data_IF_058890975585
#
_entry.id   IF_058890975585
#
_cell.length_a   1.000
_cell.length_b   1.000
_cell.length_c   1.000
_cell.angle_alpha   90.00
_cell.angle_beta   90.00
_cell.angle_gamma   90.00
#
_symmetry.space_group_name_H-M   'P 1'
#
loop_
_entity.id
_entity.type
_entity.pdbx_description
1 polymer ?
#
# COMPACT_ATOMS: atom_id res chain seq x y z
N UNK A 1 2.72 13.60 6.77
CA UNK A 1 1.98 12.32 7.65
C UNK A 1 3.45 11.90 8.65
N UNK A 2 2.87 11.87 9.90
CA UNK A 2 3.39 10.97 10.19
C UNK A 2 2.90 9.70 10.34
N UNK A 3 3.08 8.43 10.21
CA UNK A 3 2.75 7.30 10.35
C UNK A 3 2.90 7.08 11.77
N UNK A 4 1.33 7.24 12.24
CA UNK A 4 1.20 6.89 13.79
C UNK A 4 1.58 5.06 13.71
N UNK A 5 2.54 4.96 14.50
CA UNK A 5 3.15 3.17 14.69
C UNK A 5 2.88 3.26 16.23
N UNK A 6 1.65 2.21 16.66
CA UNK A 6 1.62 1.97 17.71
C UNK A 6 2.74 2.09 18.95
N UNK A 7 2.74 2.42 20.03
CA UNK A 7 3.71 2.02 21.24
C UNK A 7 4.70 0.90 20.78
N UNK A 8 5.57 1.38 20.31
CA UNK A 8 6.34 0.60 19.98
C UNK A 8 7.86 0.75 20.46
N UNK A 9 8.51 0.31 21.45
CA UNK A 9 10.63 0.22 21.72
C UNK A 9 10.73 0.85 20.78
N UNK A 10 11.15 2.24 20.30
CA UNK A 10 12.02 2.24 19.04
C UNK A 10 13.51 2.30 19.46
N UNK A 11 14.21 1.90 19.37
CA UNK A 11 15.64 1.56 19.39
C UNK A 11 16.64 2.88 18.90
N UNK A 12 17.61 3.34 19.48
CA UNK A 12 18.66 4.12 18.87
C UNK A 12 18.60 4.56 17.48
N UNK A 13 18.76 3.38 16.86
CA UNK A 13 18.65 2.87 15.13
C UNK A 13 17.18 3.14 14.56
N UNK A 14 16.35 3.27 14.92
CA UNK A 14 15.40 3.60 14.69
C UNK A 14 14.62 2.63 14.34
N UNK A 15 14.81 1.45 14.85
CA UNK A 15 14.15 -0.12 14.05
C UNK A 15 12.95 -0.47 15.54
N UNK A 16 11.74 -1.07 15.21
CA UNK A 16 11.04 -1.23 16.40
C UNK A 16 10.89 -2.69 16.15
N UNK A 17 10.40 -3.34 17.34
CA UNK A 17 10.37 -4.92 18.00
C UNK A 17 9.04 -5.28 18.27
N UNK A 18 8.12 -6.21 17.31
CA UNK A 18 7.32 -6.54 17.48
C UNK A 18 7.66 -8.08 17.70
N UNK A 19 7.20 -9.11 18.61
CA UNK A 19 7.63 -10.17 18.92
C UNK A 19 8.91 -10.66 18.58
N UNK A 20 9.75 -11.36 17.60
CA UNK A 20 10.92 -11.79 17.09
C UNK A 20 11.02 -10.88 16.18
N UNK A 21 9.99 -10.26 14.95
CA UNK A 21 10.44 -9.45 14.27
C UNK A 21 10.96 -7.85 14.59
N UNK A 22 12.02 -7.79 13.40
CA UNK A 22 12.77 -6.51 13.85
C UNK A 22 12.04 -5.51 12.53
N UNK A 23 11.54 -4.23 12.75
CA UNK A 23 10.72 -3.51 12.26
C UNK A 23 11.28 -1.67 11.45
N UNK A 24 11.50 -1.61 10.22
CA UNK A 24 11.71 -0.42 9.91
C UNK A 24 10.60 0.52 9.39
N UNK A 25 10.52 1.47 9.68
CA UNK A 25 9.33 2.35 8.94
C UNK A 25 9.89 3.26 8.11
N UNK A 26 9.41 3.63 6.79
CA UNK A 26 10.46 4.36 5.62
C UNK A 26 9.45 5.31 5.14
N UNK A 27 9.48 6.48 5.22
CA UNK A 27 7.97 7.15 4.76
C UNK A 27 8.53 7.31 2.88
N UNK A 28 7.91 6.90 1.92
CA UNK A 28 8.52 6.64 0.44
C UNK A 28 8.32 8.44 -0.04
N UNK A 29 7.09 9.30 0.44
CA UNK A 29 6.91 10.30 0.05
C UNK A 29 5.75 10.08 -1.23
N UNK A 30 5.19 11.19 -1.98
CA UNK A 30 3.94 11.00 -2.76
C UNK A 30 4.83 10.98 -4.47
N UNK A 31 4.30 9.84 -5.38
CA UNK A 31 4.83 9.83 -6.63
C UNK A 31 6.02 8.74 -6.56
N UNK A 32 5.88 8.19 -8.12
CA UNK A 32 7.14 7.02 -8.54
C UNK A 32 8.29 7.32 -8.24
N UNK A 33 8.92 8.29 -8.43
CA UNK A 33 10.50 8.37 -8.49
C UNK A 33 10.54 8.54 -7.04
N UNK A 34 9.79 9.40 -5.39
CA UNK A 34 10.51 9.29 -4.69
C UNK A 34 10.03 7.82 -3.49
N UNK A 35 9.06 7.14 -4.11
CA UNK A 35 8.88 5.82 -3.39
C UNK A 35 9.79 4.89 -4.30
N UNK A 36 10.18 5.02 -5.49
CA UNK A 36 11.26 4.22 -5.95
C UNK A 36 12.69 4.66 -5.26
N UNK A 37 12.98 5.52 -5.54
CA UNK A 37 14.52 5.90 -4.25
C UNK A 37 14.39 5.65 -2.88
N UNK A 38 13.66 5.90 -2.34
CA UNK A 38 12.77 5.04 -0.43
C UNK A 38 12.97 3.97 -0.97
N UNK A 39 12.51 2.93 -1.76
CA UNK A 39 12.53 1.47 -1.39
C UNK A 39 14.06 0.89 -1.90
N UNK A 40 14.36 1.85 -2.46
CA UNK A 40 15.91 1.56 -3.20
C UNK A 40 16.77 1.35 -1.48
N UNK A 41 16.59 2.85 -0.96
CA UNK A 41 17.38 2.84 0.13
C UNK A 41 17.26 1.33 1.44
N UNK A 42 16.29 1.34 1.32
CA UNK A 42 15.49 0.16 2.33
C UNK A 42 16.16 -0.90 1.59
N UNK A 43 16.20 -1.32 0.68
CA UNK A 43 16.39 -2.56 0.01
C UNK A 43 18.21 -2.95 -0.31
N UNK A 44 18.98 -1.52 -0.37
CA UNK A 44 20.15 -2.08 0.15
C UNK A 44 20.81 -1.92 0.99
N UNK A 45 19.98 -1.91 2.47
CA UNK A 45 20.51 -2.18 3.47
C UNK A 45 21.13 -0.36 3.78
N UNK A 46 20.68 0.67 3.37
CA UNK A 46 21.57 1.82 3.62
C UNK A 46 21.40 2.62 4.65
N UNK A 47 19.74 2.26 5.11
CA UNK A 47 19.49 2.44 6.61
C UNK A 47 19.82 1.56 7.63
N UNK A 48 20.88 0.96 6.93
CA UNK A 48 21.55 -0.15 8.49
C UNK A 48 20.74 -1.55 8.95
N UNK A 49 19.56 -1.54 7.81
CA UNK A 49 18.80 -3.05 7.79
C UNK A 49 18.24 -3.55 6.37
N UNK A 50 18.42 -4.83 6.43
CA UNK A 50 18.58 -5.39 4.98
C UNK A 50 16.83 -6.00 5.27
N UNK A 51 15.99 -5.58 4.87
CA UNK A 51 14.40 -6.58 4.85
C UNK A 51 14.35 -7.94 4.23
N UNK A 52 13.86 -8.80 5.24
CA UNK A 52 13.29 -10.17 4.43
C UNK A 52 11.99 -10.11 3.85
N UNK A 53 11.19 -9.10 3.97
CA UNK A 53 10.48 -8.82 3.18
C UNK A 53 9.69 -7.42 3.58
N UNK A 54 8.88 -6.61 2.64
CA UNK A 54 8.59 -5.62 2.18
C UNK A 54 7.13 -5.32 2.46
N UNK A 55 6.70 -4.19 3.65
CA UNK A 55 5.35 -4.26 3.11
C UNK A 55 5.21 -2.75 2.80
N UNK A 56 4.25 -2.47 1.90
CA UNK A 56 3.83 -1.04 1.55
C UNK A 56 1.98 -0.97 2.14
N UNK A 57 2.20 -0.23 3.01
CA UNK A 57 0.68 0.25 3.45
C UNK A 57 0.64 1.61 3.01
N UNK A 58 -0.45 2.13 2.79
CA UNK A 58 -0.92 3.31 2.35
C UNK A 58 -2.53 3.84 1.86
N UNK A 59 -2.92 5.05 1.27
CA UNK A 59 -4.25 4.85 0.59
C UNK A 59 -4.10 4.40 -1.19
N UNK A 60 -5.52 4.35 -1.46
CA UNK A 60 -5.77 4.14 -2.72
C UNK A 60 -6.73 4.99 -2.79
N UNK A 61 -7.46 5.12 -4.42
CA UNK A 61 -8.73 5.67 -4.73
C UNK A 61 -9.38 4.09 -5.82
N UNK A 62 -10.74 4.02 -4.55
CA UNK A 62 -11.50 2.89 -5.56
C UNK A 62 -11.99 3.11 -7.33
N UNK A 63 -12.11 2.28 -7.63
CA UNK A 63 -12.68 2.70 -9.07
C UNK A 63 -14.05 1.59 -9.10
N UNK A 64 -14.31 0.92 -8.33
CA UNK A 64 -15.28 -0.46 -8.44
C UNK A 64 -16.24 -0.06 -7.84
N UNK A 65 -17.37 -0.01 -7.68
CA UNK A 65 -18.68 0.40 -7.17
C UNK A 65 -19.33 -0.51 -5.95
N UNK A 66 -18.25 -1.99 -5.84
CA UNK A 66 -18.15 -2.35 -4.66
C UNK A 66 -16.98 -2.07 -3.77
N UNK A 67 -16.65 -0.96 -3.93
CA UNK A 67 -15.35 -0.64 -2.94
C UNK A 67 -15.93 0.82 -2.47
N UNK A 68 -16.13 0.37 -0.76
CA UNK A 68 -16.03 1.34 -0.16
C UNK A 68 -15.06 2.14 0.67
N UNK A 69 -15.25 3.43 1.22
CA UNK A 69 -14.10 3.74 2.24
C UNK A 69 -13.83 2.88 3.53
N UNK A 70 -12.36 2.72 3.50
CA UNK A 70 -11.76 2.03 4.26
C UNK A 70 -11.69 0.25 4.17
N UNK A 71 -12.43 0.03 2.88
CA UNK A 71 -12.53 -1.27 2.38
C UNK A 71 -10.60 -1.64 2.29
N UNK A 72 -10.18 -3.07 2.46
CA UNK A 72 -8.39 -3.16 2.04
C UNK A 72 -8.51 -3.56 0.52
N UNK A 73 -7.61 -2.49 -0.36
CA UNK A 73 -7.06 -3.59 -1.45
C UNK A 73 -5.82 -4.19 -1.16
N UNK A 74 -5.68 -5.68 -1.02
CA UNK A 74 -4.43 -6.70 -1.36
C UNK A 74 -4.19 -6.44 -2.88
N UNK A 75 -2.65 -6.30 -3.19
CA UNK A 75 -2.38 -6.01 -4.71
C UNK A 75 -1.96 -7.51 -5.19
N UNK A 76 -2.54 -8.13 -5.80
CA UNK A 76 -1.52 -9.36 -6.62
C UNK A 76 -0.62 -9.15 -7.54
N UNK A 77 -1.48 -8.23 -8.80
CA UNK A 77 -1.12 -7.57 -9.69
C UNK A 77 -1.45 -6.03 -9.51
N UNK A 78 0.08 -5.57 -10.13
CA UNK A 78 0.34 -4.24 -10.48
C UNK A 78 0.11 -3.79 -11.71
N UNK A 79 -0.32 -2.86 -12.42
CA UNK A 79 0.39 -2.03 -13.93
C UNK A 79 0.01 -0.61 -13.13
N UNK A 80 1.47 -0.46 -14.71
CA UNK A 80 1.54 1.22 -14.40
C UNK A 80 1.82 1.31 -16.38
N UNK A 81 0.91 2.06 -16.52
CA UNK A 81 1.33 2.16 -18.45
C UNK A 81 1.22 1.37 -19.27
N UNK A 82 1.64 0.51 -19.61
CA UNK A 82 1.26 -0.91 -20.58
C UNK A 82 2.22 -1.75 -19.62
N UNK A 83 2.47 -1.71 -18.49
CA UNK A 83 3.26 -2.47 -17.91
C UNK A 83 2.48 -3.36 -17.01
N UNK A 84 2.92 -4.93 -16.91
CA UNK A 84 2.03 -5.44 -15.42
C UNK A 84 3.25 -6.28 -14.65
N UNK A 85 2.75 -6.39 -13.66
CA UNK A 85 3.75 -7.22 -12.82
C UNK A 85 3.01 -7.99 -11.53
N UNK A 86 3.14 -9.38 -11.84
CA UNK A 86 2.33 -10.13 -10.53
C UNK A 86 3.47 -10.02 -9.67
N UNK A 87 2.91 -10.51 -8.03
CA UNK A 87 4.05 -10.56 -6.80
C UNK A 87 3.65 -11.83 -6.59
N UNK A 88 4.31 -12.73 -6.85
CA UNK A 88 4.20 -14.55 -7.43
C UNK A 88 4.94 -15.07 -6.08
N UNK A 89 6.05 -14.40 -5.65
CA UNK A 89 6.90 -14.54 -4.29
C UNK A 89 6.78 -14.01 -3.27
N UNK A 90 4.95 -13.19 -2.77
CA UNK A 90 4.32 -11.93 -1.81
C UNK A 90 3.99 -13.41 -1.02
N UNK A 91 4.23 -13.25 0.17
CA UNK A 91 3.00 -14.53 1.03
C UNK A 91 2.09 -13.61 1.35
N UNK A 92 1.00 -13.33 -0.26
CA UNK A 92 -0.35 -13.04 -0.25
C UNK A 92 -1.67 -14.08 0.71
N UNK A 93 -1.21 -15.37 0.58
CA UNK A 93 -2.02 -16.22 1.43
C UNK A 93 -1.94 -16.29 2.46
N UNK A 94 -0.93 -16.19 2.98
CA UNK A 94 -1.00 -16.02 4.59
C UNK A 94 -2.12 -14.84 5.02
N UNK A 95 -1.57 -13.66 4.53
CA UNK A 95 -1.84 -12.42 4.53
C UNK A 95 -3.36 -11.87 4.33
N UNK A 96 -3.89 -12.86 3.49
CA UNK A 96 -5.51 -12.78 2.92
C UNK A 96 -5.86 -14.37 4.37
N UNK A 97 -5.45 -14.89 4.87
CA UNK A 97 -5.56 -15.69 5.88
C UNK A 97 -6.06 -14.97 7.51
N UNK A 98 -5.19 -13.85 7.38
CA UNK A 98 -4.82 -13.04 8.39
C UNK A 98 -6.08 -12.18 8.60
N UNK A 99 -6.39 -11.72 7.19
CA UNK A 99 -7.62 -10.52 6.98
C UNK A 99 -8.87 -11.07 7.33
N UNK A 100 -8.72 -12.23 7.21
CA UNK A 100 -10.52 -13.22 7.05
C UNK A 100 -11.83 -12.30 7.60
N UNK A 101 -11.58 -11.76 8.82
CA UNK A 101 -12.46 -10.84 9.59
C UNK A 101 -12.59 -9.37 8.90
N UNK A 102 -11.50 -8.71 8.44
CA UNK A 102 -11.69 -7.57 7.68
C UNK A 102 -12.17 -7.29 6.47
N UNK A 103 -13.14 -6.31 5.55
CA UNK A 103 -13.25 -6.21 4.19
C UNK A 103 -12.25 -5.98 3.14
N UNK A 104 -11.53 -6.65 2.46
CA UNK A 104 -10.81 -7.02 1.81
C UNK A 104 -10.79 -7.22 0.40
N UNK A 105 -10.32 -6.86 -0.65
CA UNK A 105 -10.60 -7.01 -1.73
C UNK A 105 -9.23 -7.72 -2.41
N UNK A 106 -8.69 -8.86 -3.24
CA UNK A 106 -7.91 -9.06 -3.62
C UNK A 106 -7.68 -8.93 -5.02
N UNK A 107 -7.19 -8.10 -5.49
CA UNK A 107 -6.90 -8.10 -7.18
C UNK A 107 -5.76 -7.04 -7.69
N UNK A 108 -6.46 -5.79 -8.78
CA UNK A 108 -5.08 -5.39 -9.65
C UNK A 108 -4.81 -4.13 -9.17
N UNK A 109 -4.08 -3.72 -8.93
CA UNK A 109 -3.74 -1.62 -8.43
C UNK A 109 -3.42 -1.71 -9.60
N UNK A 110 -3.40 -0.34 -10.08
CA UNK A 110 -3.29 0.53 -11.05
C UNK A 110 -2.07 1.89 -10.55
N UNK A 111 -0.91 1.95 -11.02
CA UNK A 111 -0.11 3.32 -10.46
C UNK A 111 -0.27 4.33 -11.16
N UNK A 112 -0.54 5.13 -11.43
CA UNK A 112 -0.65 6.45 -12.10
C UNK A 112 0.35 7.44 -11.29
N UNK A 113 0.89 8.49 -12.17
CA UNK A 113 1.81 9.73 -12.31
C UNK A 113 1.17 10.68 -11.19
N UNK A 114 -0.39 10.69 -11.76
CA UNK A 114 -1.19 12.04 -11.46
C UNK A 114 -2.65 11.46 -10.64
N UNK A 115 -3.20 12.29 -10.09
CA UNK A 115 -4.36 11.79 -9.17
C UNK A 115 -5.09 10.75 -10.63
N UNK A 116 -5.85 10.59 -10.53
CA UNK A 116 -7.35 9.59 -11.35
C UNK A 116 -8.24 10.29 -10.85
N UNK A 117 -8.46 11.35 -12.39
CA UNK A 117 -10.00 12.17 -11.65
C UNK A 117 -11.38 11.49 -12.69
N UNK A 118 -11.07 10.40 -12.76
CA UNK A 118 -12.25 9.41 -13.77
C UNK A 118 -11.72 7.88 -14.26
N UNK A 119 -12.35 7.04 -13.65
CA UNK A 119 -12.58 5.94 -14.04
C UNK A 119 -12.54 5.17 -15.81
N UNK A 120 -12.82 6.36 -16.66
CA UNK A 120 -12.87 5.84 -18.17
C UNK A 120 -11.46 5.51 -18.35
N UNK A 121 -10.11 6.03 -17.55
CA UNK A 121 -9.12 6.09 -17.45
C UNK A 121 -8.23 4.68 -17.35
N UNK A 122 -9.04 4.05 -16.94
CA UNK A 122 -9.14 3.31 -16.24
C UNK A 122 -8.99 1.45 -16.48
N UNK A 123 -8.00 0.57 -16.57
CA UNK A 123 -8.09 -0.66 -17.05
C UNK A 123 -9.27 -1.46 -16.39
N UNK A 124 -10.18 -2.39 -17.30
CA UNK A 124 -11.70 -2.72 -16.78
C UNK A 124 -11.76 -3.62 -15.39
N UNK A 125 -10.66 -4.77 -15.54
CA UNK A 125 -10.12 -5.66 -14.18
C UNK A 125 -9.53 -4.72 -12.94
N UNK A 126 -8.95 -3.59 -12.72
CA UNK A 126 -8.47 -2.77 -11.54
C UNK A 126 -9.63 -2.42 -10.74
N UNK A 127 -8.89 -2.62 -9.43
CA UNK A 127 -10.21 -2.34 -8.41
C UNK A 127 -9.89 -1.04 -7.90
N UNK A 128 -8.51 -0.63 -7.60
CA UNK A 128 -8.57 0.79 -7.24
C UNK A 128 -7.01 1.56 -7.69
N UNK A 129 -6.70 2.42 -7.92
CA UNK A 129 -5.51 3.28 -8.35
C UNK A 129 -4.50 3.84 -6.97
N UNK A 130 -3.27 3.42 -7.39
CA UNK A 130 -2.72 4.41 -6.30
C UNK A 130 -1.40 5.45 -7.23
N UNK A 131 -0.31 5.77 -6.43
CA UNK A 131 1.05 6.57 -7.10
C UNK A 131 2.06 6.19 -6.92
N UNK A 132 2.33 4.88 -5.78
CA UNK A 132 3.70 4.73 -5.46
C UNK A 132 4.03 3.16 -5.74
N UNK A 133 2.74 2.15 -5.81
CA UNK A 133 2.78 0.79 -5.75
C UNK A 133 3.72 -0.11 -6.67
N UNK A 134 3.68 0.50 -7.46
CA UNK A 134 4.26 -0.46 -9.12
C UNK A 134 5.76 -0.07 -9.16
N UNK A 135 6.26 1.00 -8.48
CA UNK A 135 7.18 1.43 -8.47
C UNK A 135 8.22 1.12 -7.41
N UNK A 136 7.08 0.33 -5.98
CA UNK A 136 7.85 -0.23 -4.81
C UNK A 136 8.03 -1.38 -5.04
N UNK A 137 6.63 -2.20 -5.45
CA UNK A 137 7.09 -3.44 -5.65
C UNK A 137 8.09 -4.03 -7.56
N UNK A 138 8.42 -3.25 -8.18
CA UNK A 138 9.53 -3.54 -9.37
C UNK A 138 11.11 -2.98 -8.16
N UNK A 139 10.69 -1.91 -7.30
CA UNK A 139 12.22 -2.02 -6.81
C UNK A 139 12.46 -3.24 -5.70
N UNK A 140 11.96 -3.43 -5.26
CA UNK A 140 11.74 -4.60 -4.09
C UNK A 140 11.83 -6.16 -5.06
N UNK A 141 11.40 -6.51 -6.18
CA UNK A 141 11.66 -7.50 -6.97
C UNK A 141 13.27 -7.52 -7.67
N UNK A 142 13.48 -6.30 -8.23
CA UNK A 142 15.29 -6.21 -8.69
C UNK A 142 16.27 -6.91 -7.19
N UNK A 143 15.66 -6.39 -6.14
CA UNK A 143 16.88 -6.67 -5.07
C UNK A 143 16.05 -8.50 -4.35
N UNK A 144 15.54 -9.04 -4.98
CA UNK A 144 14.36 -10.08 -4.89
C UNK A 144 14.09 -9.91 -3.48
N UNK A 145 13.96 -9.05 -2.46
CA UNK A 145 12.92 -8.69 -1.82
C UNK A 145 11.17 -8.90 -1.80
N UNK A 146 10.79 -10.21 -1.16
CA UNK A 146 9.00 -10.08 -1.48
C UNK A 146 8.36 -8.70 -0.70
N UNK A 147 7.38 -8.63 -1.20
CA UNK A 147 6.59 -7.26 -0.99
C UNK A 147 5.28 -7.47 -0.93
N UNK A 148 4.71 -7.18 -0.11
CA UNK A 148 2.81 -6.98 0.23
C UNK A 148 2.45 -5.14 0.32
N UNK A 149 1.54 -5.30 -0.92
CA UNK A 149 1.17 -4.25 -1.52
C UNK A 149 -0.59 -4.67 -0.73
N UNK A 150 -0.66 -3.95 0.53
CA UNK A 150 -1.74 -3.57 1.23
C UNK A 150 -2.70 -1.71 1.08
N UNK A 151 -3.23 -1.57 0.38
CA UNK A 151 -4.18 0.04 0.58
C UNK A 151 -5.26 0.02 1.11
N UNK A 152 -5.76 0.88 1.93
CA UNK A 152 -7.15 1.25 2.06
C UNK A 152 -7.65 2.22 1.24
N UNK A 153 -8.81 2.04 0.68
CA UNK A 153 -9.34 3.20 0.03
C UNK A 153 -10.37 4.16 1.07
N UNK A 154 -9.96 4.90 0.62
CA UNK A 154 -9.74 7.01 1.08
C UNK A 154 -10.16 7.41 0.66
N UNK A 155 -10.56 7.27 -1.02
CA UNK A 155 -11.87 8.15 -1.82
C UNK A 155 -12.33 7.38 -2.65
N UNK A 156 -13.67 7.62 -3.25
CA UNK A 156 -14.19 6.62 -4.77
C UNK A 156 -13.77 7.87 -5.50
N UNK A 157 -13.29 7.26 -6.80
CA UNK A 157 -12.84 7.64 -7.90
C UNK A 157 -14.24 8.08 -8.58
N UNK A 158 -14.32 9.13 -9.48
CA UNK A 158 -15.93 8.97 -10.20
C UNK A 158 -15.73 8.90 -11.59
N UNK A 159 -17.22 8.59 -12.02
CA UNK A 159 -17.48 7.74 -13.36
C UNK A 159 -16.56 9.04 -14.38
N UNK A 160 -17.17 10.58 -14.24
CA UNK A 160 -16.55 11.09 -15.14
C UNK A 160 -15.76 12.64 -14.55
N UNK A 161 -14.48 12.85 -15.18
CA UNK A 161 -14.42 14.23 -14.33
C UNK A 161 -14.89 15.31 -14.66
N UNK A 162 -14.54 15.72 -13.24
CA UNK A 162 -15.15 17.49 -13.36
C UNK A 162 -14.81 17.99 -11.89
N UNK A 163 -14.56 19.20 -12.58
CA UNK A 163 -14.21 20.57 -11.69
C UNK A 163 -14.89 20.30 -9.94
N UNK A 164 -15.86 19.87 -9.68
CA UNK A 164 -16.49 19.71 -8.55
C UNK A 164 -16.36 17.91 -7.64
N UNK A 165 -15.51 17.70 -9.01
CA UNK A 165 -15.54 15.89 -8.65
C UNK A 165 -13.91 15.85 -8.20
N UNK A 166 -12.92 17.03 -8.55
CA UNK A 166 -11.65 17.31 -8.04
C UNK A 166 -11.97 17.98 -6.52
N UNK A 167 -12.68 19.11 -6.21
CA UNK A 167 -13.02 20.12 -4.92
C UNK A 167 -13.61 18.64 -4.10
N UNK A 168 -14.55 17.59 -4.44
CA UNK A 168 -14.78 16.60 -3.68
C UNK A 168 -13.66 15.49 -3.03
N UNK A 169 -12.96 15.41 -4.39
CA UNK A 169 -11.92 14.39 -4.08
C UNK A 169 -10.99 14.77 -3.00
N UNK A 170 -10.35 16.19 -3.03
CA UNK A 170 -9.65 16.52 -1.90
C UNK A 170 -10.38 16.56 -0.31
N UNK A 171 -11.84 16.94 -0.46
CA UNK A 171 -12.25 17.32 1.03
C UNK A 171 -12.88 15.86 1.61
N UNK A 172 -13.40 15.12 0.39
CA UNK A 172 -13.33 13.56 1.09
C UNK A 172 -12.01 12.80 1.29
N UNK A 173 -11.23 13.44 1.11
CA UNK A 173 -9.85 12.52 1.28
C UNK A 173 -9.49 13.23 2.76
N UNK A 174 -9.36 13.80 3.74
CA UNK A 174 -9.34 15.00 4.34
C UNK A 174 -10.31 14.25 5.48
N UNK A 175 -11.21 14.33 5.26
CA UNK A 175 -12.42 13.38 6.41
C UNK A 175 -12.07 11.36 5.99
N UNK A 176 -12.33 10.98 5.00
CA UNK A 176 -11.93 9.58 5.00
C UNK A 176 -10.95 9.16 5.55
N UNK A 177 -9.39 9.89 5.48
CA UNK A 177 -8.52 9.26 5.74
C UNK A 177 -8.45 8.84 7.07
N UNK A 178 -8.81 9.74 8.04
CA UNK A 178 -9.08 8.55 9.64
C UNK A 178 -9.35 6.98 9.44
N UNK A 179 -10.59 7.15 9.12
CA UNK A 179 -11.54 5.76 8.95
C UNK A 179 -10.48 4.64 8.09
N UNK A 180 -9.82 5.18 6.92
CA UNK A 180 -9.03 4.30 6.22
C UNK A 180 -7.68 3.97 7.10
N UNK A 181 -7.00 5.08 7.69
CA UNK A 181 -5.73 4.99 8.43
C UNK A 181 -5.97 3.81 9.30
N UNK A 182 -6.90 4.21 10.56
CA UNK A 182 -7.38 3.21 11.58
C UNK A 182 -7.56 2.01 10.93
N UNK A 183 -8.34 1.29 9.85
CA UNK A 183 -8.67 -0.11 9.32
C UNK A 183 -7.06 -0.42 9.03
N UNK A 184 -6.50 0.60 8.30
CA UNK A 184 -4.94 -0.09 7.30
C UNK A 184 -3.72 -0.13 8.71
N UNK A 185 -4.04 0.57 9.84
CA UNK A 185 -2.91 0.43 10.97
C UNK A 185 -3.46 -1.05 11.87
N UNK A 186 -4.43 -1.36 12.12
CA UNK A 186 -5.07 -2.73 12.85
C UNK A 186 -4.63 -3.91 12.04
N UNK A 187 -4.52 -3.72 10.49
CA UNK A 187 -4.83 -4.58 9.61
C UNK A 187 -2.71 -5.11 9.25
N UNK A 188 -2.22 -4.15 9.33
CA UNK A 188 -0.99 -3.75 8.99
C UNK A 188 -0.14 -4.68 10.68
N UNK A 189 -0.94 -4.29 11.63
CA UNK A 189 -0.38 -4.49 12.68
C UNK A 189 -0.62 -6.06 12.73
N UNK A 190 -2.01 -6.69 12.60
CA UNK A 190 -1.85 -8.26 12.32
C UNK A 190 -0.36 -8.67 11.88
N UNK A 191 -0.80 -8.15 10.42
CA UNK A 191 0.54 -8.80 9.51
C UNK A 191 2.07 -8.86 10.12
N UNK A 192 2.40 -7.84 10.95
CA UNK A 192 3.59 -7.40 11.40
C UNK A 192 3.70 -8.54 12.53
N UNK A 193 2.63 -9.25 13.37
CA UNK A 193 2.78 -9.69 14.69
C UNK A 193 2.90 -11.53 13.65
N UNK A 194 2.42 -11.77 12.67
CA UNK A 194 2.67 -13.00 12.43
C UNK A 194 4.19 -13.48 12.02
N UNK A 195 4.51 -14.18 12.72
CA UNK A 195 5.82 -14.89 13.21
C UNK A 195 5.58 -15.97 11.84
N UNK A 196 4.77 -16.50 11.11
CA UNK A 196 4.93 -17.30 10.23
C UNK A 196 5.27 -16.55 8.60
N UNK A 197 4.78 -15.15 8.73
CA UNK A 197 5.14 -14.32 7.45
C UNK A 197 6.70 -14.55 6.57
N UNK A 198 7.57 -14.54 7.46
CA UNK A 198 9.15 -14.60 7.49
C UNK A 198 9.47 -16.03 8.01
N UNK A 199 9.43 -17.03 7.28
CA UNK A 199 9.61 -18.03 7.36
C UNK A 199 10.80 -18.41 6.64
#
# INVERSE_FOLDING_TARGET
MRAEVPHMLKDTAGIYRIGDNAIRVAVSGIGLKKAQRATQQVCTGSLGFLPDLLINSGFCGAVRDKLDIGHLIIANRLAYRDREIQLENSPIEQVVDLLLESEYHLGKLQTSNWPVLSRARVAGDTLAVDMEAFAIAQTAAKYQIPAIIIKAVSDIVPKHASLIGLLNLVRSFKINSKKARARLSMNVKKIIEDQNLIG
#
